data_IF_576173401595
#
_entry.id   IF_576173401595
#
_cell.length_a   1.000
_cell.length_b   1.000
_cell.length_c   1.000
_cell.angle_alpha   90.00
_cell.angle_beta   90.00
_cell.angle_gamma   90.00
#
_symmetry.space_group_name_H-M   'P 1'
#
loop_
_entity.id
_entity.type
_entity.pdbx_description
1 polymer ?
#
# COMPACT_ATOMS: atom_id res chain seq x y z
N UNK A 1 10.67 -18.95 7.44
CA UNK A 1 11.51 -18.93 8.31
C UNK A 1 13.27 -18.07 8.18
N UNK A 2 13.60 -18.03 7.22
CA UNK A 2 14.86 -17.22 6.90
C UNK A 2 14.47 -15.90 6.79
N UNK A 3 13.35 -15.40 6.60
CA UNK A 3 12.55 -14.16 6.12
C UNK A 3 12.66 -13.76 7.45
N UNK A 4 12.11 -14.29 8.69
CA UNK A 4 11.45 -13.89 10.06
C UNK A 4 12.81 -14.09 10.89
N UNK A 5 14.03 -14.53 10.80
CA UNK A 5 15.21 -14.43 11.39
C UNK A 5 16.39 -13.04 11.15
N UNK A 6 15.92 -12.76 9.31
CA UNK A 6 16.56 -11.29 9.32
C UNK A 6 15.91 -10.45 9.60
N UNK A 7 14.74 -10.06 9.97
CA UNK A 7 13.77 -9.20 10.38
C UNK A 7 14.27 -8.92 12.18
N UNK A 8 14.63 -10.28 12.72
CA UNK A 8 15.11 -9.91 13.97
C UNK A 8 16.71 -9.33 14.12
N UNK A 9 17.46 -9.22 13.04
CA UNK A 9 18.84 -9.17 13.12
C UNK A 9 18.89 -7.83 12.80
N UNK A 10 18.05 -7.01 11.58
CA UNK A 10 18.40 -5.70 11.25
C UNK A 10 17.67 -4.24 12.31
N UNK A 11 16.89 -4.85 13.02
CA UNK A 11 15.77 -3.81 13.88
C UNK A 11 16.47 -3.90 15.19
N UNK A 12 17.20 -3.88 15.58
CA UNK A 12 18.47 -4.37 16.86
C UNK A 12 18.54 -2.78 18.46
N UNK A 13 18.80 -1.65 17.50
CA UNK A 13 18.78 -0.72 18.70
C UNK A 13 17.97 0.48 18.61
N UNK A 14 17.07 0.65 17.46
CA UNK A 14 16.30 1.99 17.43
C UNK A 14 14.85 2.16 17.06
N UNK A 15 14.27 1.30 16.59
CA UNK A 15 12.85 0.89 16.13
C UNK A 15 12.39 -0.25 17.39
N UNK A 16 11.36 0.34 17.68
CA UNK A 16 10.91 -0.87 18.50
C UNK A 16 9.82 -1.46 17.44
N UNK A 17 9.44 -2.79 17.57
CA UNK A 17 8.89 -3.84 16.94
C UNK A 17 8.33 -4.68 17.35
N UNK A 18 7.46 -5.83 17.30
CA UNK A 18 6.96 -6.58 17.64
C UNK A 18 7.72 -7.71 17.73
N UNK A 19 8.84 -8.35 18.35
CA UNK A 19 9.52 -8.82 18.14
C UNK A 19 8.86 -10.68 18.40
N UNK A 20 9.47 -11.69 17.46
CA UNK A 20 9.37 -13.13 17.57
C UNK A 20 9.99 -13.90 18.28
N UNK A 21 9.09 -14.49 19.27
CA UNK A 21 9.87 -15.27 20.43
C UNK A 21 9.83 -16.79 19.95
N UNK A 22 11.20 -17.38 20.18
CA UNK A 22 11.30 -18.81 19.53
C UNK A 22 10.37 -19.80 20.67
N UNK A 23 10.05 -21.14 20.28
CA UNK A 23 9.52 -21.87 20.91
C UNK A 23 10.55 -22.55 21.39
N UNK A 24 10.20 -23.90 22.37
CA UNK A 24 11.34 -24.71 23.25
C UNK A 24 12.39 -25.26 22.36
N UNK A 25 12.06 -25.65 21.34
CA UNK A 25 12.93 -26.39 19.93
C UNK A 25 13.63 -25.58 18.98
N UNK A 26 13.13 -23.90 19.58
CA UNK A 26 14.28 -23.21 18.92
C UNK A 26 13.75 -22.57 17.82
N UNK A 27 12.68 -22.85 17.22
CA UNK A 27 11.55 -22.56 16.10
C UNK A 27 10.80 -21.38 16.24
N UNK A 28 10.51 -20.31 15.21
CA UNK A 28 9.86 -19.18 15.31
C UNK A 28 8.09 -20.05 14.89
N UNK A 29 7.92 -20.79 14.83
CA UNK A 29 6.46 -21.23 14.38
C UNK A 29 6.46 -22.58 15.37
N UNK A 30 5.25 -22.67 15.98
CA UNK A 30 4.62 -24.00 16.69
C UNK A 30 3.59 -24.63 15.85
N UNK A 31 3.42 -25.86 15.81
CA UNK A 31 1.91 -26.40 14.90
C UNK A 31 1.67 -27.17 16.41
N UNK A 32 0.19 -26.96 16.32
CA UNK A 32 -0.46 -28.12 17.60
C UNK A 32 -1.20 -28.81 16.94
N UNK A 33 -1.25 -29.95 17.25
CA UNK A 33 -2.15 -31.36 17.38
C UNK A 33 -2.82 -31.57 16.11
N UNK A 34 -3.38 -30.45 16.28
CA UNK A 34 -4.80 -30.22 15.17
C UNK A 34 -4.72 -29.46 14.19
N UNK A 35 -2.86 -29.15 13.71
CA UNK A 35 -2.23 -28.90 12.64
C UNK A 35 -2.31 -27.45 12.60
N UNK A 36 -2.93 -26.73 13.56
CA UNK A 36 -2.81 -25.00 13.74
C UNK A 36 -1.72 -24.63 13.99
N UNK A 37 -1.27 -23.47 13.21
CA UNK A 37 -0.04 -22.91 13.00
C UNK A 37 0.14 -21.48 14.63
N UNK A 38 0.72 -21.39 15.33
CA UNK A 38 1.34 -20.39 16.06
C UNK A 38 2.20 -19.64 16.02
N UNK A 39 2.56 -18.38 15.87
CA UNK A 39 3.97 -17.55 16.26
C UNK A 39 3.66 -16.83 17.71
N UNK A 40 4.65 -16.83 18.64
CA UNK A 40 4.87 -16.13 19.61
C UNK A 40 5.35 -14.73 19.33
N UNK A 41 4.95 -13.57 20.20
CA UNK A 41 5.46 -12.16 19.31
C UNK A 41 4.87 -11.33 20.37
N UNK A 42 6.36 -10.57 20.86
CA UNK A 42 6.04 -9.73 21.76
C UNK A 42 4.81 -8.70 22.03
N UNK A 43 3.70 -8.30 22.74
CA UNK A 43 3.12 -7.20 22.86
C UNK A 43 3.15 -6.06 23.33
N UNK A 44 2.48 -5.50 23.05
CA UNK A 44 2.41 -3.83 23.15
C UNK A 44 1.31 -2.95 23.88
N UNK A 45 1.09 -2.86 24.97
CA UNK A 45 -0.04 -2.50 25.56
C UNK A 45 -0.12 -0.94 25.38
N UNK A 46 0.39 -0.55 24.68
CA UNK A 46 -0.22 1.12 24.41
C UNK A 46 -1.31 1.23 23.56
N UNK A 47 -1.14 2.58 23.26
CA UNK A 47 -2.29 2.85 22.29
C UNK A 47 -1.86 3.19 20.75
N UNK A 48 -3.25 3.01 20.37
CA UNK A 48 -2.71 3.35 18.56
C UNK A 48 -2.98 4.79 18.63
N UNK A 49 -1.87 5.22 17.49
CA UNK A 49 -1.56 6.04 16.43
C UNK A 49 -3.01 7.07 16.18
N UNK A 50 -3.10 8.54 16.86
CA UNK A 50 -4.29 9.37 16.24
C UNK A 50 -4.47 9.96 15.32
N UNK A 51 -4.76 9.06 14.29
CA UNK A 51 -4.82 10.26 12.78
C UNK A 51 -5.28 11.33 12.81
N UNK A 52 -5.77 12.28 13.79
CA UNK A 52 -6.32 13.26 13.69
C UNK A 52 -5.28 14.25 14.43
N UNK A 53 -4.11 13.85 14.89
CA UNK A 53 -3.13 14.22 15.89
C UNK A 53 -2.35 14.31 14.78
N UNK A 54 -1.94 15.93 13.96
CA UNK A 54 -0.99 15.59 13.23
C UNK A 54 0.25 15.65 13.68
N UNK A 55 0.67 15.71 15.26
CA UNK A 55 1.83 15.70 15.64
C UNK A 55 2.53 14.36 15.37
N UNK A 56 1.28 13.13 16.09
CA UNK A 56 1.37 11.34 15.72
C UNK A 56 1.79 11.13 14.65
N UNK A 57 1.05 11.78 13.41
CA UNK A 57 1.30 11.61 12.23
C UNK A 57 2.70 11.78 11.38
N UNK A 58 3.22 12.78 11.95
CA UNK A 58 4.65 13.58 11.71
C UNK A 58 5.44 12.58 12.79
N UNK A 59 5.70 11.75 13.63
CA UNK A 59 6.08 11.24 14.56
C UNK A 59 5.88 9.55 13.85
N UNK A 60 5.02 9.16 13.51
CA UNK A 60 4.90 7.63 13.12
C UNK A 60 5.64 7.63 11.24
N UNK A 61 4.79 8.85 10.46
CA UNK A 61 6.27 9.00 9.53
C UNK A 61 7.44 9.14 9.33
N UNK A 62 8.20 9.86 10.79
CA UNK A 62 9.23 9.95 11.17
C UNK A 62 10.17 8.26 11.06
N UNK A 63 8.91 7.68 11.96
CA UNK A 63 9.08 6.71 12.40
C UNK A 63 9.42 5.05 11.33
N UNK A 64 8.67 5.21 10.52
CA UNK A 64 8.10 4.43 9.08
C UNK A 64 9.39 4.82 8.36
N UNK A 65 10.15 6.28 8.21
CA UNK A 65 11.21 6.32 7.74
C UNK A 65 12.67 5.56 8.11
N UNK A 66 12.50 5.43 9.56
CA UNK A 66 13.74 4.45 10.13
C UNK A 66 13.43 3.04 9.79
N UNK A 67 12.29 2.76 9.98
CA UNK A 67 12.40 1.48 9.30
C UNK A 67 12.44 1.11 7.67
N UNK A 68 12.11 1.75 7.47
CA UNK A 68 12.00 1.89 5.78
C UNK A 68 13.89 1.69 5.52
N UNK A 69 14.83 2.83 6.33
CA UNK A 69 16.16 2.65 6.11
C UNK A 69 16.63 1.66 6.93
N UNK A 70 16.33 1.11 7.26
CA UNK A 70 17.20 0.01 8.14
C UNK A 70 16.66 -1.65 7.15
N UNK A 71 14.98 -1.76 6.37
CA UNK A 71 14.75 -2.30 5.43
C UNK A 71 15.33 -2.32 4.19
N UNK A 72 15.91 -1.66 3.81
CA UNK A 72 16.29 -1.16 2.54
C UNK A 72 17.76 -1.76 2.54
N UNK A 73 18.58 -1.73 3.48
CA UNK A 73 19.96 -2.86 3.69
C UNK A 73 19.93 -4.29 3.76
N UNK A 74 18.57 -4.75 3.82
CA UNK A 74 18.46 -6.55 4.27
C UNK A 74 18.60 -6.39 2.37
N UNK A 75 19.66 -7.46 1.92
CA UNK A 75 19.95 -7.73 0.36
C UNK A 75 18.99 -8.75 0.25
N UNK A 76 18.31 -8.62 -0.97
CA UNK A 76 17.72 -9.76 -1.38
C UNK A 76 18.23 -11.28 -1.16
N UNK A 77 17.32 -12.18 -0.84
CA UNK A 77 17.60 -13.84 -0.31
C UNK A 77 16.72 -14.64 -1.64
N UNK A 78 17.57 -15.63 -2.27
CA UNK A 78 17.22 -16.61 -2.68
C UNK A 78 16.06 -16.85 -2.43
N UNK A 79 15.83 -17.80 -1.34
CA UNK A 79 14.58 -18.58 -0.49
C UNK A 79 13.53 -17.10 0.26
N UNK A 80 13.40 -16.11 -0.77
CA UNK A 80 12.43 -15.47 -0.90
C UNK A 80 11.80 -15.31 -2.00
N UNK A 81 12.19 -16.01 -2.97
CA UNK A 81 11.40 -16.26 -4.32
C UNK A 81 10.18 -17.09 -4.06
N UNK A 82 10.07 -17.84 -2.81
CA UNK A 82 8.90 -18.51 -2.71
C UNK A 82 8.05 -18.00 -2.03
N UNK A 83 6.77 -17.98 -2.47
CA UNK A 83 5.31 -17.44 -1.57
C UNK A 83 5.08 -15.90 -1.67
N UNK A 84 4.48 -15.77 -0.33
CA UNK A 84 4.35 -14.09 -0.46
C UNK A 84 5.09 -13.43 -0.06
N UNK A 85 6.14 -13.14 -0.27
CA UNK A 85 7.22 -11.90 -0.46
C UNK A 85 7.04 -11.10 -1.82
N UNK A 86 6.77 -12.16 -2.56
CA UNK A 86 6.88 -11.31 -3.80
C UNK A 86 5.28 -10.84 -4.24
N UNK A 87 4.57 -10.05 -4.53
CA UNK A 87 3.64 -9.46 -4.97
C UNK A 87 3.71 -9.00 -6.47
N UNK A 88 2.37 -8.84 -7.34
CA UNK A 88 2.38 -8.41 -8.11
C UNK A 88 3.11 -6.64 -8.11
N UNK A 89 3.52 -6.10 -9.03
CA UNK A 89 4.26 -4.89 -8.98
C UNK A 89 2.90 -3.85 -9.08
N UNK A 90 2.90 -2.50 -9.04
CA UNK A 90 2.08 -1.30 -8.44
C UNK A 90 1.62 -1.27 -10.19
N UNK A 91 2.24 -1.14 -11.00
CA UNK A 91 2.04 -0.81 -12.35
C UNK A 91 1.22 -1.87 -13.04
N UNK A 92 1.57 -3.02 -12.87
CA UNK A 92 0.58 -4.10 -13.52
C UNK A 92 -0.85 -3.89 -12.55
N UNK A 93 -0.80 -3.82 -11.15
CA UNK A 93 -1.72 -3.83 -10.48
C UNK A 93 -3.00 -3.00 -10.43
N UNK A 94 -2.15 -1.71 -11.11
CA UNK A 94 -3.13 -0.36 -11.24
C UNK A 94 -3.93 -0.77 -12.63
N UNK A 95 -3.26 -1.33 -13.49
CA UNK A 95 -3.56 -2.06 -14.62
C UNK A 95 -4.64 -3.21 -14.84
N UNK A 96 -4.72 -3.88 -13.76
CA UNK A 96 -6.21 -4.69 -13.42
C UNK A 96 -7.11 -4.18 -12.84
N UNK A 97 -7.12 -3.43 -11.80
CA UNK A 97 -7.84 -2.13 -11.28
C UNK A 97 -8.73 -1.36 -12.78
N UNK A 98 -7.88 -1.26 -13.18
CA UNK A 98 -8.49 -0.47 -14.11
C UNK A 98 -9.66 -1.35 -15.43
N UNK A 99 -9.22 -2.42 -15.82
CA UNK A 99 -10.17 -3.28 -15.94
C UNK A 99 -11.48 -3.48 -15.50
N UNK A 100 -10.62 -3.81 -14.32
CA UNK A 100 -11.97 -4.25 -12.89
C UNK A 100 -13.09 -3.06 -13.66
N UNK A 101 -12.61 -1.58 -12.84
CA UNK A 101 -13.42 -0.42 -13.03
C UNK A 101 -14.35 -0.39 -14.57
N UNK A 102 -13.26 -0.46 -15.70
CA UNK A 102 -14.30 -0.38 -16.74
C UNK A 102 -15.11 -2.06 -16.73
N UNK A 103 -15.15 -3.28 -16.26
CA UNK A 103 -16.61 -4.36 -16.12
C UNK A 103 -16.95 -3.57 -15.44
N UNK A 104 -16.96 -3.00 -14.14
CA UNK A 104 -17.99 -2.20 -13.56
C UNK A 104 -18.78 -1.28 -14.20
N UNK A 105 -18.23 -0.56 -15.21
CA UNK A 105 -18.88 0.34 -15.61
C UNK A 105 -20.13 0.28 -16.69
N UNK A 106 -18.79 -0.67 -17.32
CA UNK A 106 -19.61 -1.82 -18.91
C UNK A 106 -21.12 -2.23 -17.88
N UNK A 107 -21.23 -3.21 -17.16
CA UNK A 107 -22.47 -3.90 -16.46
C UNK A 107 -23.35 -2.97 -16.05
N UNK A 108 -22.72 -1.27 -15.45
CA UNK A 108 -23.74 -0.61 -15.00
C UNK A 108 -24.90 0.15 -16.33
N UNK A 109 -23.64 0.31 -17.35
CA UNK A 109 -24.39 1.29 -18.31
C UNK A 109 -25.78 0.06 -19.18
N UNK A 110 -25.63 -1.28 -19.17
CA UNK A 110 -26.06 -1.83 -19.77
C UNK A 110 -27.81 -2.55 -18.93
N UNK A 111 -27.41 -1.49 -17.54
CA UNK A 111 -29.13 -1.78 -17.18
C UNK A 111 -30.17 -1.04 -17.39
N UNK A 112 -31.34 -0.94 -17.87
CA UNK A 112 -32.41 -0.53 -17.75
C UNK A 112 -32.58 0.79 -16.99
N UNK A 113 -33.16 -0.16 -15.58
CA UNK A 113 -33.15 0.83 -14.54
C UNK A 113 -31.69 0.89 -13.63
N UNK A 114 -31.18 2.26 -13.30
CA UNK A 114 -30.41 2.85 -12.11
C UNK A 114 -29.94 3.29 -11.02
N UNK A 115 -29.84 2.67 -10.29
CA UNK A 115 -29.79 3.11 -8.73
C UNK A 115 -29.13 4.63 -8.37
N UNK A 116 -29.10 5.37 -7.29
CA UNK A 116 -28.37 6.43 -7.03
C UNK A 116 -26.90 6.21 -7.46
N UNK A 117 -26.73 4.91 -6.81
CA UNK A 117 -24.86 5.02 -6.84
C UNK A 117 -24.65 4.76 -8.11
N UNK A 118 -25.18 4.13 -8.95
CA UNK A 118 -25.04 3.79 -10.46
C UNK A 118 -24.92 4.73 -11.17
N UNK A 119 -25.69 6.39 -10.74
CA UNK A 119 -25.87 7.44 -11.46
C UNK A 119 -24.49 8.15 -10.99
N UNK A 120 -24.28 8.03 -9.69
CA UNK A 120 -23.07 9.15 -9.09
C UNK A 120 -21.92 7.90 -10.04
N UNK A 121 -21.61 6.89 -9.72
CA UNK A 121 -20.48 6.35 -10.60
C UNK A 121 -20.78 6.96 -11.95
N UNK A 122 -21.86 6.74 -12.99
CA UNK A 122 -21.67 7.14 -14.13
C UNK A 122 -21.15 8.55 -14.66
N UNK A 123 -21.29 9.26 -13.79
CA UNK A 123 -21.49 10.93 -13.82
C UNK A 123 -19.86 11.33 -13.26
N UNK A 124 -19.31 10.25 -12.15
CA UNK A 124 -17.91 10.43 -12.39
C UNK A 124 -16.54 9.76 -12.91
N UNK A 125 -17.29 8.81 -13.54
CA UNK A 125 -16.41 7.63 -13.99
C UNK A 125 -14.92 8.35 -14.87
N UNK A 126 -15.91 9.50 -15.77
CA UNK A 126 -14.42 9.31 -16.82
C UNK A 126 -13.34 10.25 -16.40
N UNK A 127 -13.15 10.95 -15.30
CA UNK A 127 -12.46 11.86 -14.33
C UNK A 127 -11.67 10.91 -13.54
N UNK A 128 -12.34 9.61 -13.09
CA UNK A 128 -11.69 8.88 -12.01
C UNK A 128 -10.86 8.23 -13.16
N UNK A 129 -11.16 7.82 -14.13
CA UNK A 129 -10.82 6.67 -14.57
C UNK A 129 -9.06 7.31 -15.49
N UNK A 130 -9.47 8.42 -16.29
CA UNK A 130 -8.38 9.27 -16.70
C UNK A 130 -7.30 9.70 -15.64
N UNK A 131 -7.56 9.83 -14.61
CA UNK A 131 -6.53 9.66 -13.61
C UNK A 131 -5.60 8.10 -12.66
N UNK A 132 -6.82 7.09 -13.51
CA UNK A 132 -6.26 6.24 -13.04
C UNK A 132 -5.18 5.79 -14.02
N UNK A 133 -5.80 5.77 -15.75
CA UNK A 133 -4.63 5.75 -16.57
C UNK A 133 -4.01 6.44 -16.92
N UNK A 134 -3.54 7.75 -16.62
CA UNK A 134 -2.19 8.38 -16.24
C UNK A 134 -0.93 8.21 -15.24
N UNK A 135 -1.77 7.60 -14.07
CA UNK A 135 -0.89 7.43 -12.89
C UNK A 135 -0.46 5.65 -13.12
N UNK A 136 -1.36 5.04 -13.82
CA UNK A 136 -0.94 3.59 -14.34
C UNK A 136 0.21 3.64 -15.63
N UNK A 137 0.26 4.44 -16.59
CA UNK A 137 0.82 4.96 -17.15
C UNK A 137 2.11 5.06 -16.96
N UNK A 138 2.20 6.06 -16.35
CA UNK A 138 3.45 6.83 -15.79
C UNK A 138 4.15 5.79 -14.62
N UNK A 139 3.31 4.75 -14.09
CA UNK A 139 4.15 4.02 -12.41
C UNK A 139 5.07 2.66 -14.19
N UNK A 140 4.08 2.51 -14.88
CA UNK A 140 4.66 0.85 -15.85
C UNK A 140 6.09 2.08 -16.41
N UNK A 141 6.30 3.32 -16.84
CA UNK A 141 7.17 4.06 -17.35
C UNK A 141 8.46 4.00 -16.21
N UNK A 142 8.09 4.28 -15.22
CA UNK A 142 9.30 4.07 -13.75
C UNK A 142 9.31 2.78 -13.71
N UNK A 143 8.77 1.66 -13.91
CA UNK A 143 9.10 0.48 -13.16
C UNK A 143 8.99 -0.75 -14.05
N UNK A 144 8.34 -0.63 -15.52
CA UNK A 144 8.21 -1.71 -16.45
C UNK A 144 9.31 -2.15 -17.31
N UNK A 145 10.18 -1.55 -17.14
CA UNK A 145 11.69 -1.94 -17.92
C UNK A 145 12.52 -3.14 -17.24
N UNK A 146 12.18 -3.40 -15.63
CA UNK A 146 12.50 -4.70 -14.96
C UNK A 146 11.94 -5.31 -15.24
N UNK A 147 10.78 -5.89 -15.81
CA UNK A 147 9.74 -6.81 -16.22
C UNK A 147 10.55 -7.55 -17.92
N UNK A 148 10.63 -6.36 -19.02
CA UNK A 148 11.90 -6.26 -19.95
C UNK A 148 12.91 -7.33 -20.09
N UNK A 149 13.55 -6.90 -18.43
CA UNK A 149 14.91 -7.67 -18.55
C UNK A 149 15.05 -8.84 -17.94
N UNK A 150 13.87 -9.39 -17.43
CA UNK A 150 13.62 -10.54 -16.79
C UNK A 150 13.09 -11.29 -17.44
N UNK A 151 13.44 -11.49 -19.07
CA UNK A 151 12.92 -12.23 -20.07
C UNK A 151 11.89 -13.40 -20.13
N UNK A 152 10.40 -12.01 -19.41
CA UNK A 152 9.24 -13.42 -19.20
C UNK A 152 7.95 -13.26 -19.90
N UNK A 153 7.88 -14.27 -20.75
CA UNK A 153 6.50 -14.27 -21.40
C UNK A 153 5.59 -15.10 -20.02
N UNK A 154 4.86 -14.51 -19.37
CA UNK A 154 3.87 -15.16 -18.56
C UNK A 154 2.21 -15.75 -19.39
N UNK A 155 2.60 -17.24 -19.71
CA UNK A 155 1.72 -17.77 -20.20
C UNK A 155 0.66 -17.82 -19.07
N UNK A 156 -0.66 -17.09 -19.21
CA UNK A 156 -1.46 -17.16 -18.58
C UNK A 156 -2.56 -18.66 -18.91
N UNK A 157 -1.51 -20.32 -18.37
CA UNK A 157 -2.32 -21.44 -17.97
C UNK A 157 -3.20 -21.43 -16.77
N UNK A 158 -4.26 -21.44 -16.20
CA UNK A 158 -5.02 -22.17 -15.60
C UNK A 158 -4.88 -21.20 -13.91
N UNK A 159 -4.69 -19.86 -14.21
CA UNK A 159 -5.19 -19.32 -12.84
C UNK A 159 -4.28 -19.28 -11.39
N UNK A 160 -2.92 -19.96 -11.80
CA UNK A 160 -2.04 -20.33 -10.76
C UNK A 160 -0.82 -18.87 -11.35
N UNK A 161 -0.81 -17.96 -10.42
CA UNK A 161 0.60 -17.35 -11.13
C UNK A 161 1.78 -18.10 -10.78
N UNK A 162 2.64 -18.63 -12.04
CA UNK A 162 3.88 -18.74 -11.67
C UNK A 162 4.89 -17.86 -11.30
N UNK A 163 5.07 -18.30 -9.69
CA UNK A 163 6.14 -17.51 -9.76
C UNK A 163 7.56 -17.22 -11.01
N UNK A 164 7.29 -16.08 -11.74
CA UNK A 164 8.57 -15.96 -12.40
C UNK A 164 9.94 -15.73 -11.58
N UNK A 165 10.92 -16.33 -12.27
CA UNK A 165 12.27 -16.50 -11.67
C UNK A 165 12.49 -14.88 -11.85
N UNK A 166 12.83 -14.45 -10.06
CA UNK A 166 13.13 -13.31 -9.45
C UNK A 166 14.63 -13.22 -10.06
N UNK A 167 15.08 -12.43 -10.91
CA UNK A 167 16.80 -11.91 -10.84
C UNK A 167 17.05 -10.79 -9.78
N UNK A 168 18.12 -10.82 -9.67
CA UNK A 168 18.60 -9.97 -8.99
C UNK A 168 18.21 -8.99 -9.54
N UNK A 169 18.82 -8.57 -11.05
CA UNK A 169 17.83 -7.42 -11.72
C UNK A 169 16.26 -7.02 -11.43
N UNK A 170 15.69 -7.70 -11.93
CA UNK A 170 14.10 -7.57 -11.92
C UNK A 170 13.63 -7.21 -10.50
N UNK A 171 14.64 -7.44 -9.04
CA UNK A 171 14.06 -6.62 -8.19
C UNK A 171 14.81 -5.69 -7.50
N UNK A 172 15.75 -4.88 -9.01
CA UNK A 172 16.30 -3.74 -8.40
C UNK A 172 15.50 -2.24 -8.39
N UNK A 173 15.72 -1.71 -7.28
CA UNK A 173 15.27 -0.57 -6.42
C UNK A 173 13.75 -0.66 -5.65
N UNK A 174 13.61 -2.51 -5.74
CA UNK A 174 12.53 -2.87 -4.51
C UNK A 174 13.28 -2.87 -3.37
N UNK A 175 12.61 -2.51 -2.31
CA UNK A 175 12.69 -3.31 -0.97
C UNK A 175 11.93 -4.04 -0.09
N UNK A 176 12.30 -4.48 0.96
CA UNK A 176 10.97 -4.51 1.79
C UNK A 176 10.24 -3.58 2.61
N UNK A 177 9.13 -3.71 2.36
CA UNK A 177 8.05 -3.17 2.86
C UNK A 177 6.61 -3.67 3.92
N UNK A 178 6.51 -2.77 4.63
CA UNK A 178 5.40 -3.27 5.64
C UNK A 178 4.22 -4.23 5.49
N UNK A 179 3.57 -3.29 4.02
CA UNK A 179 3.44 -3.45 2.84
C UNK A 179 1.40 -3.68 3.74
N UNK A 180 0.82 -3.41 5.26
CA UNK A 180 -0.09 -3.19 5.39
C UNK A 180 -0.23 -2.20 6.54
N UNK A 181 1.26 -1.14 6.74
CA UNK A 181 0.75 -0.03 7.44
C UNK A 181 -0.48 1.06 7.46
N UNK A 182 -0.91 0.94 8.77
CA UNK A 182 -1.84 2.27 8.99
C UNK A 182 -2.04 2.57 10.43
N UNK A 183 -2.55 3.57 10.83
CA UNK A 183 -2.72 4.18 12.22
C UNK A 183 -2.79 2.63 13.47
N UNK A 184 -3.75 1.53 12.87
CA UNK A 184 -3.64 0.60 14.26
C UNK A 184 -2.50 -0.40 14.05
N UNK A 185 -1.50 -0.30 13.05
CA UNK A 185 -0.32 -0.72 13.27
C UNK A 185 1.14 0.00 13.85
N UNK A 186 0.58 1.52 14.58
CA UNK A 186 1.87 2.59 14.77
C UNK A 186 1.24 2.42 16.21
N UNK A 187 1.71 2.27 16.92
CA UNK A 187 1.61 2.23 19.09
C UNK A 187 2.59 3.30 19.21
N UNK A 188 1.81 4.50 19.81
CA UNK A 188 2.47 5.05 21.02
C UNK A 188 3.07 5.02 22.12
N UNK A 189 3.75 4.45 22.64
CA UNK A 189 3.80 4.68 24.28
C UNK A 189 4.73 6.11 24.74
N UNK A 190 5.06 5.36 25.89
CA UNK A 190 5.80 6.47 26.52
C UNK A 190 7.47 6.69 26.11
N UNK A 191 7.74 8.05 24.97
CA UNK A 191 8.83 8.41 24.80
C UNK A 191 9.01 7.39 23.84
N UNK A 192 8.32 7.02 23.00
CA UNK A 192 8.52 5.77 21.50
C UNK A 192 7.66 5.45 20.86
N UNK A 193 7.57 5.15 19.47
CA UNK A 193 6.67 4.63 18.81
C UNK A 193 7.24 3.29 18.26
N UNK A 194 6.00 2.69 18.19
CA UNK A 194 6.30 1.10 18.19
C UNK A 194 5.80 1.06 16.50
N UNK A 195 6.12 -0.10 15.16
CA UNK A 195 5.37 -0.46 14.40
C UNK A 195 5.70 -2.03 14.70
N UNK A 196 4.11 -2.39 14.55
CA UNK A 196 3.74 -4.05 14.89
C UNK A 196 3.24 -4.64 13.37
N UNK A 197 2.70 -5.71 13.43
CA UNK A 197 2.46 -6.74 12.58
C UNK A 197 2.36 -6.68 10.98
N UNK A 198 3.50 -6.75 11.17
CA UNK A 198 3.99 -7.53 9.90
C UNK A 198 3.85 -8.32 8.99
N UNK A 199 2.71 -9.02 8.78
CA UNK A 199 2.05 -10.32 8.88
C UNK A 199 1.79 -10.06 7.38
N UNK A 200 2.39 -8.91 6.55
CA UNK A 200 1.71 -8.73 5.27
C UNK A 200 3.04 -8.38 4.19
N UNK A 201 4.26 -8.59 5.01
CA UNK A 201 5.80 -7.84 4.53
C UNK A 201 6.06 -8.17 3.61
N UNK A 202 6.19 -7.57 2.31
CA UNK A 202 6.74 -8.06 1.15
C UNK A 202 7.93 -7.30 0.13
N UNK A 203 8.36 -7.79 -0.79
CA UNK A 203 9.25 -6.76 -1.81
C UNK A 203 8.61 -6.22 -2.49
N UNK A 204 8.75 -4.86 -2.38
CA UNK A 204 8.40 -3.89 -3.08
C UNK A 204 8.55 -2.31 -2.91
N UNK A 205 7.78 -1.27 -3.75
CA UNK A 205 7.94 0.05 -3.44
C UNK A 205 7.89 0.72 -2.00
N UNK A 206 8.91 1.06 -1.10
CA UNK A 206 8.50 1.58 0.26
C UNK A 206 7.46 3.10 -0.11
N UNK A 207 7.78 3.34 -1.07
CA UNK A 207 6.86 4.72 -1.08
C UNK A 207 5.04 4.10 -1.01
N UNK A 208 4.69 3.05 -1.17
CA UNK A 208 3.45 2.25 -1.20
C UNK A 208 3.28 2.23 0.55
N UNK A 209 3.70 1.99 1.31
CA UNK A 209 3.69 2.34 2.80
C UNK A 209 3.48 3.44 3.18
N UNK A 210 4.53 4.65 2.90
CA UNK A 210 4.11 5.72 3.22
C UNK A 210 2.63 6.48 2.84
N UNK A 211 2.71 6.15 1.43
CA UNK A 211 1.48 6.60 0.83
C UNK A 211 0.28 6.14 1.57
N UNK A 212 0.47 4.56 2.02
CA UNK A 212 -1.00 4.05 2.73
C UNK A 212 -1.32 5.02 4.46
N UNK A 213 -0.15 5.51 4.87
CA UNK A 213 -0.42 6.41 5.93
C UNK A 213 -0.24 7.40 6.10
N UNK A 214 -0.20 8.61 5.01
CA UNK A 214 0.05 9.41 4.48
C UNK A 214 -1.57 10.12 4.40
N UNK A 215 -2.21 9.35 3.35
CA UNK A 215 -3.23 9.17 2.51
C UNK A 215 -4.37 9.04 3.39
N UNK A 216 -4.16 8.07 4.69
CA UNK A 216 -5.64 7.89 5.67
C UNK A 216 -5.16 9.45 6.71
N UNK A 217 -4.14 10.12 6.87
CA UNK A 217 -4.07 11.40 7.51
C UNK A 217 -5.02 12.37 6.88
N UNK A 218 -4.62 12.66 5.81
CA UNK A 218 -5.17 13.36 4.61
C UNK A 218 -6.39 13.35 4.36
N UNK A 219 -7.32 12.19 4.47
CA UNK A 219 -8.31 12.19 4.05
C UNK A 219 -9.03 12.62 5.99
N UNK A 220 -8.51 12.41 6.60
CA UNK A 220 -8.97 12.86 7.91
C UNK A 220 -9.06 14.74 8.08
N UNK A 221 -7.69 15.00 7.76
CA UNK A 221 -7.30 16.23 7.68
C UNK A 221 -8.01 17.36 6.11
N UNK A 222 -9.05 16.41 5.89
CA UNK A 222 -9.67 17.26 4.19
C UNK A 222 -8.60 17.53 3.31
N UNK A 223 -7.63 16.66 2.75
CA UNK A 223 -6.41 16.99 1.83
C UNK A 223 -5.72 18.25 2.06
N UNK A 224 -5.54 18.59 3.53
CA UNK A 224 -4.62 19.70 3.84
C UNK A 224 -3.07 19.61 3.25
N UNK A 225 -2.84 20.38 2.12
CA UNK A 225 -1.63 20.31 1.60
C UNK A 225 -0.53 20.63 2.17
N UNK A 226 -0.45 21.88 3.26
CA UNK A 226 0.62 21.79 4.29
C UNK A 226 1.11 20.80 5.31
N UNK A 227 0.34 20.05 5.48
CA UNK A 227 0.39 19.36 6.49
C UNK A 227 0.51 17.97 5.23
N UNK A 228 0.34 17.52 4.01
CA UNK A 228 0.65 16.62 3.39
C UNK A 228 1.92 16.90 2.95
N UNK A 229 2.59 17.88 2.82
CA UNK A 229 4.18 18.12 2.54
C UNK A 229 5.13 18.36 3.67
N UNK A 230 4.96 18.34 5.25
CA UNK A 230 5.29 18.69 6.14
C UNK A 230 6.01 16.76 6.26
N UNK A 231 4.51 15.87 5.98
CA UNK A 231 4.66 14.39 6.62
C UNK A 231 5.69 13.90 5.61
N UNK A 232 5.93 14.25 3.98
CA UNK A 232 6.72 14.07 3.56
C UNK A 232 7.90 14.76 3.85
N UNK A 233 8.50 15.59 3.91
CA UNK A 233 9.32 16.56 4.60
C UNK A 233 9.92 15.50 6.04
N UNK A 234 8.86 15.58 6.97
CA UNK A 234 9.41 14.33 7.81
C UNK A 234 10.11 13.06 7.70
N UNK A 235 9.17 12.61 6.29
CA UNK A 235 9.94 11.25 5.94
C UNK A 235 11.59 11.58 5.35
N UNK A 236 11.53 12.84 4.17
CA UNK A 236 12.85 13.00 3.73
C UNK A 236 13.78 13.10 4.23
N UNK A 237 13.89 13.62 5.59
CA UNK A 237 14.87 14.61 6.42
C UNK A 237 15.52 12.84 7.07
N UNK A 238 14.94 11.90 7.42
CA UNK A 238 15.25 10.56 7.69
C UNK A 238 15.63 9.82 7.24
N UNK A 239 14.90 9.15 5.60
CA UNK A 239 15.49 8.70 4.72
C UNK A 239 14.80 9.02 3.06
N UNK A 240 15.97 10.22 2.42
CA UNK A 240 15.92 10.49 1.08
C UNK A 240 15.15 9.68 0.30
N UNK A 241 14.04 10.24 -0.50
CA UNK A 241 13.79 9.21 -1.72
C UNK A 241 14.56 9.90 -2.84
N UNK A 242 14.24 8.96 -4.09
CA UNK A 242 14.91 9.56 -5.22
C UNK A 242 14.05 9.94 -6.32
N UNK A 243 14.52 10.42 -6.97
CA UNK A 243 13.20 10.83 -8.10
C UNK A 243 12.18 10.05 -8.36
N UNK A 244 12.35 8.61 -8.77
CA UNK A 244 11.48 7.20 -9.05
C UNK A 244 10.51 7.49 -7.67
N UNK A 245 11.27 6.93 -6.94
CA UNK A 245 10.35 6.70 -5.37
C UNK A 245 9.35 7.88 -5.05
N UNK A 246 9.79 9.09 -5.48
CA UNK A 246 8.74 10.63 -5.06
C UNK A 246 7.64 10.77 -6.36
N UNK A 247 8.15 10.14 -7.72
CA UNK A 247 6.99 10.08 -8.68
C UNK A 247 6.18 8.77 -8.37
N UNK A 248 6.75 7.91 -8.11
CA UNK A 248 5.81 6.37 -7.51
C UNK A 248 4.69 7.10 -6.66
N UNK A 249 5.25 7.82 -5.70
CA UNK A 249 4.90 8.31 -4.69
C UNK A 249 3.22 9.21 -4.90
N UNK A 250 3.61 10.12 -6.00
CA UNK A 250 2.80 11.09 -6.56
C UNK A 250 1.55 10.28 -7.86
N UNK A 251 1.92 9.46 -8.32
CA UNK A 251 1.14 7.81 -9.32
C UNK A 251 -0.07 7.84 -8.32
N UNK A 252 0.80 6.93 -6.59
CA UNK A 252 0.08 6.18 -5.87
C UNK A 252 -1.48 7.21 -4.90
N UNK A 253 -0.95 8.29 -5.03
CA UNK A 253 -1.77 9.64 -4.97
C UNK A 253 -2.90 9.69 -5.91
N UNK A 254 -2.05 10.10 -7.30
CA UNK A 254 -3.04 10.13 -8.55
C UNK A 254 -3.88 8.83 -8.45
N UNK A 255 -3.76 7.78 -8.55
CA UNK A 255 -4.62 6.33 -8.97
C UNK A 255 -6.08 6.70 -7.54
N UNK A 256 -7.10 6.22 -8.40
CA UNK A 256 -7.87 7.01 -7.44
C UNK A 256 -8.61 5.34 -6.88
N UNK A 257 -7.38 4.86 -5.91
CA UNK A 257 -7.95 3.59 -4.99
C UNK A 257 -9.26 3.49 -4.49
N UNK A 258 -9.90 4.21 -3.82
CA UNK A 258 -11.04 3.90 -2.94
C UNK A 258 -11.94 4.25 -3.96
N UNK A 259 -12.21 5.01 -5.23
CA UNK A 259 -13.18 4.91 -6.49
C UNK A 259 -13.04 3.55 -6.40
N UNK A 260 -11.73 3.14 -6.90
CA UNK A 260 -11.80 1.81 -7.89
C UNK A 260 -12.17 0.80 -6.42
N UNK A 261 -12.13 1.09 -5.35
CA UNK A 261 -12.53 -0.49 -3.92
C UNK A 261 -14.37 -0.11 -4.23
N UNK A 262 -14.95 0.70 -4.09
CA UNK A 262 -16.27 0.86 -4.26
C UNK A 262 -16.79 0.21 -5.64
N UNK A 263 -16.59 0.77 -6.56
CA UNK A 263 -17.00 -0.19 -8.24
C UNK A 263 -16.22 -2.20 -7.77
N UNK A 264 -15.56 -1.85 -7.67
CA UNK A 264 -15.32 -3.71 -7.32
C UNK A 264 -15.93 -4.27 -6.16
N UNK A 265 -16.18 -3.76 -4.76
CA UNK A 265 -17.08 -4.12 -4.06
C UNK A 265 -18.53 -4.04 -4.47
N UNK A 266 -18.99 -3.28 -5.16
CA UNK A 266 -20.22 -3.39 -5.96
C UNK A 266 -20.38 -4.67 -7.10
N UNK A 267 -19.48 -4.68 -8.15
CA UNK A 267 -19.44 -5.60 -9.39
C UNK A 267 -19.13 -7.09 -8.48
N UNK A 268 -18.55 -7.13 -7.57
CA UNK A 268 -18.61 -8.44 -6.73
C UNK A 268 -19.83 -8.58 -5.56
N UNK A 269 -20.28 -8.20 -4.85
CA UNK A 269 -21.11 -8.48 -4.42
C UNK A 269 -22.66 -8.85 -4.68
N UNK A 270 -23.73 -9.21 -4.09
CA UNK A 270 -25.14 -9.05 -4.46
C UNK A 270 -25.51 -8.15 -4.91
N UNK A 271 -26.04 -7.56 -6.21
CA UNK A 271 -26.36 -6.07 -6.34
C UNK A 271 -27.52 -5.72 -6.16
N UNK A 272 -28.52 -6.62 -5.48
CA UNK A 272 -30.14 -7.01 -5.47
C UNK A 272 -29.79 -5.78 -4.10
N UNK A 273 -29.03 -5.39 -3.55
CA UNK A 273 -29.03 -4.13 -2.50
C UNK A 273 -27.55 -3.71 -2.37
N UNK A 274 -27.42 -2.47 -2.44
CA UNK A 274 -26.51 -1.64 -2.28
C UNK A 274 -26.78 -1.03 -0.98
N UNK A 275 -26.01 -0.73 -0.10
CA UNK A 275 -26.03 0.11 0.94
C UNK A 275 -26.39 1.49 0.88
N UNK A 276 -26.89 2.48 1.57
CA UNK A 276 -26.85 3.59 1.18
C UNK A 276 -25.74 4.53 1.74
N UNK A 277 -24.68 3.64 2.51
CA UNK A 277 -23.59 3.98 2.77
C UNK A 277 -22.37 4.07 1.30
N UNK A 278 -23.11 3.07 0.90
CA UNK A 278 -21.72 2.93 -0.25
C UNK A 278 -22.21 4.38 -1.35
N UNK A 279 -23.28 4.62 -1.46
CA UNK A 279 -23.51 6.16 -1.96
C UNK A 279 -22.75 7.13 -1.45
N UNK A 280 -23.19 7.58 -0.19
CA UNK A 280 -22.41 8.51 0.32
C UNK A 280 -20.92 8.42 0.53
N UNK A 281 -20.09 7.44 0.41
CA UNK A 281 -18.96 7.06 0.24
C UNK A 281 -18.27 7.66 -1.31
N UNK A 282 -19.19 7.60 -2.56
CA UNK A 282 -18.76 7.87 -3.81
C UNK A 282 -19.11 9.65 -3.24
N UNK A 283 -19.95 10.30 -3.16
CA UNK A 283 -20.25 11.75 -2.70
C UNK A 283 -19.10 12.28 -2.04
N UNK A 284 -18.71 11.78 -0.98
CA UNK A 284 -17.63 11.74 -0.26
C UNK A 284 -16.78 12.01 -1.00
N UNK A 285 -16.18 11.07 -1.66
CA UNK A 285 -15.10 11.16 -2.97
C UNK A 285 -14.84 12.19 -3.69
N UNK A 286 -16.29 12.67 -4.24
CA UNK A 286 -16.54 13.87 -5.00
C UNK A 286 -16.50 15.01 -4.73
N UNK A 287 -16.79 15.41 -3.31
CA UNK A 287 -16.50 16.69 -2.57
C UNK A 287 -15.13 16.86 -2.05
N UNK A 288 -14.29 15.49 -1.76
CA UNK A 288 -12.65 15.81 -1.61
C UNK A 288 -12.13 15.82 -2.40
N UNK A 289 -12.50 15.83 -4.19
CA UNK A 289 -11.82 15.77 -4.93
C UNK A 289 -11.02 17.07 -5.44
N UNK A 290 -11.82 18.43 -5.28
CA UNK A 290 -11.06 19.64 -5.85
C UNK A 290 -9.49 19.79 -4.55
N UNK A 291 -9.62 19.53 -3.32
CA UNK A 291 -8.98 19.86 -2.54
C UNK A 291 -7.50 18.77 -2.35
N UNK A 292 -7.80 17.32 -2.98
CA UNK A 292 -6.99 15.85 -3.23
C UNK A 292 -6.30 16.37 -4.64
N UNK A 293 -6.98 16.92 -5.06
CA UNK A 293 -6.25 17.78 -6.77
C UNK A 293 -5.15 18.47 -6.24
N UNK A 294 -5.59 19.95 -5.73
CA UNK A 294 -4.16 20.70 -5.02
C UNK A 294 -3.09 20.02 -4.57
N UNK A 295 -3.25 19.02 -3.65
CA UNK A 295 -2.07 18.63 -2.97
C UNK A 295 -1.67 17.79 -3.68
N UNK A 296 -2.16 16.94 -4.62
CA UNK A 296 -1.55 16.24 -5.60
C UNK A 296 -0.43 16.94 -6.64
N UNK A 297 -1.18 18.07 -7.28
CA UNK A 297 -0.18 18.92 -8.23
C UNK A 297 0.77 19.71 -7.38
N UNK A 298 0.84 20.22 -5.96
CA UNK A 298 1.91 20.68 -5.15
C UNK A 298 2.71 19.67 -5.06
N UNK A 299 2.60 17.94 -4.73
CA UNK A 299 3.23 16.92 -4.76
C UNK A 299 4.04 16.46 -5.60
N UNK A 300 3.07 16.50 -6.94
CA UNK A 300 4.02 16.55 -8.37
C UNK A 300 5.04 17.59 -8.71
N UNK A 301 4.66 18.50 -8.17
CA UNK A 301 5.54 20.19 -8.19
C UNK A 301 7.06 19.56 -7.82
N UNK A 302 7.00 19.24 -6.15
CA UNK A 302 8.15 18.59 -5.52
C UNK A 302 8.87 17.53 -6.31
N UNK A 303 8.15 16.68 -6.95
CA UNK A 303 9.29 15.68 -7.61
C UNK A 303 9.48 15.80 -8.63
N UNK A 304 9.42 17.04 -9.34
CA UNK A 304 10.08 17.52 -10.36
C UNK A 304 11.71 18.06 -10.71
#
# INVERSE_FOLDING_TARGET
EPYRRQRQMCIRDSLRTDRYERNREGGLLTMAGDGTRYILKEWFSDRECNIRDSYEVRQSIARLAMLHAQLARIPFQEEWRMGSVCREQAGPEMNRHIREMQKARSFIRRKRGKTEFELCVIGNYNGFYEQAKEAADEMMRLWGRNRAAAGQHIAEEDGQLMAAELSAESVSGLSLCHGDLDQHHVLMGRGYTAIVEYNRMHLGIQASDLYRLMRKALEKHGWDTELGLSMLDSYQRVRPMDRRERKSLACMFLFPEKYWKQLNFYYNTNKAWIPAKSTDKLKSLEDQEPARRRFIRRLMAECG
#
